data_IF_676587829411
#
_entry.id   IF_676587829411
#
_cell.length_a   1.000
_cell.length_b   1.000
_cell.length_c   1.000
_cell.angle_alpha   90.00
_cell.angle_beta   90.00
_cell.angle_gamma   90.00
#
_symmetry.space_group_name_H-M   'P 1'
#
loop_
_entity.id
_entity.type
_entity.pdbx_description
1 polymer ?
#
# COMPACT_ATOMS: atom_id res chain seq x y z
N UNK A 1 -16.91 21.36 6.77
CA UNK A 1 -16.24 20.59 7.04
C UNK A 1 -15.15 20.38 6.34
N UNK A 2 -13.84 19.78 7.19
CA UNK A 2 -12.54 19.21 6.67
C UNK A 2 -12.77 18.03 6.08
N UNK A 3 -13.26 17.50 4.35
CA UNK A 3 -12.77 16.46 3.64
C UNK A 3 -12.06 15.20 4.29
N UNK A 4 -11.81 14.54 4.72
CA UNK A 4 -11.40 13.38 4.86
C UNK A 4 -10.36 12.88 3.71
N UNK A 5 -9.30 12.82 4.45
CA UNK A 5 -8.48 12.14 3.70
C UNK A 5 -8.77 11.01 2.36
N UNK A 6 -9.08 10.45 1.54
CA UNK A 6 -9.42 8.95 1.00
C UNK A 6 -7.85 7.61 1.00
N UNK A 7 -8.57 6.82 0.65
CA UNK A 7 -7.93 5.73 0.71
C UNK A 7 -8.00 4.98 -0.70
N UNK A 8 -6.96 5.35 -1.72
CA UNK A 8 -7.02 4.42 -3.07
C UNK A 8 -6.70 3.65 -3.22
N UNK A 9 -7.39 2.16 -3.13
CA UNK A 9 -6.87 0.94 -3.44
C UNK A 9 -6.50 0.25 -4.96
N UNK A 10 -5.78 -0.32 -4.80
CA UNK A 10 -4.91 -0.58 -6.15
C UNK A 10 -4.63 -2.45 -6.07
N UNK A 11 -4.95 -3.07 -7.01
CA UNK A 11 -4.49 -4.70 -6.81
C UNK A 11 -3.96 -4.87 -7.98
N UNK A 12 -3.24 -6.05 -8.27
CA UNK A 12 -2.33 -6.20 -9.33
C UNK A 12 -2.55 -7.80 -9.23
N UNK A 13 -3.59 -8.39 -8.70
CA UNK A 13 -4.11 -9.62 -8.32
C UNK A 13 -5.20 -9.86 -8.70
N UNK A 14 -6.40 -8.74 -8.97
CA UNK A 14 -7.97 -8.42 -8.98
C UNK A 14 -8.30 -9.93 -8.08
N UNK A 15 -7.62 -9.77 -6.37
CA UNK A 15 -8.77 -10.42 -5.61
C UNK A 15 -10.32 -9.86 -5.19
N UNK A 16 -11.14 -10.28 -5.80
CA UNK A 16 -12.79 -9.75 -5.54
C UNK A 16 -13.27 -10.01 -4.11
N UNK A 17 -13.05 -11.19 -3.63
CA UNK A 17 -13.71 -11.79 -2.36
C UNK A 17 -12.91 -11.04 -1.22
N UNK A 18 -11.77 -10.38 -1.34
CA UNK A 18 -11.10 -10.49 -0.18
C UNK A 18 -10.74 -8.91 -0.05
N UNK A 19 -11.57 -8.06 -1.10
CA UNK A 19 -11.74 -6.65 -1.11
C UNK A 19 -12.49 -6.29 0.42
N UNK A 20 -13.52 -6.61 0.77
CA UNK A 20 -14.15 -7.02 1.91
C UNK A 20 -13.77 -6.95 2.68
N UNK A 21 -11.93 -7.65 2.93
CA UNK A 21 -10.96 -7.68 4.42
C UNK A 21 -10.67 -6.30 4.85
N UNK A 22 -10.16 -5.25 3.62
CA UNK A 22 -9.65 -4.37 3.41
C UNK A 22 -10.68 -2.91 3.75
N UNK A 23 -11.72 -3.41 3.24
CA UNK A 23 -12.51 -2.42 3.57
C UNK A 23 -12.79 -2.19 5.27
N UNK A 24 -13.42 -3.36 5.41
CA UNK A 24 -13.54 -4.07 7.31
C UNK A 24 -12.34 -3.21 8.36
N UNK A 25 -10.80 -3.65 7.40
CA UNK A 25 -10.28 -3.39 8.47
C UNK A 25 -9.73 -1.66 8.52
N UNK A 26 -10.13 -1.06 7.34
CA UNK A 26 -10.56 0.36 7.39
C UNK A 26 -11.31 1.28 8.03
N UNK A 27 -12.78 0.74 7.92
CA UNK A 27 -13.88 0.83 8.80
C UNK A 27 -13.63 1.04 10.57
N UNK A 28 -12.79 -0.28 10.61
CA UNK A 28 -12.33 -0.79 11.87
C UNK A 28 -11.53 0.31 12.63
N UNK A 29 -10.79 0.82 11.81
CA UNK A 29 -9.42 1.50 12.40
C UNK A 29 -10.18 2.92 12.43
N UNK A 30 -11.06 3.23 11.69
CA UNK A 30 -11.83 4.30 11.82
C UNK A 30 -13.07 4.61 13.07
N UNK A 31 -13.74 3.21 13.67
CA UNK A 31 -14.33 3.31 14.99
C UNK A 31 -13.10 3.17 16.19
N UNK A 32 -12.33 2.71 16.20
CA UNK A 32 -11.08 2.70 16.87
C UNK A 32 -10.69 4.36 17.17
N UNK A 33 -10.18 4.69 16.07
CA UNK A 33 -9.88 6.60 16.24
C UNK A 33 -11.26 7.28 16.25
N UNK A 34 -12.34 7.11 16.54
CA UNK A 34 -13.48 7.44 17.21
C UNK A 34 -14.02 8.50 15.46
N UNK A 35 -13.52 8.17 14.52
CA UNK A 35 -13.75 9.27 13.39
C UNK A 35 -15.39 8.96 12.84
N UNK A 36 -16.39 10.03 13.13
CA UNK A 36 -17.37 9.83 13.16
C UNK A 36 -18.49 9.51 11.84
N UNK A 37 -17.39 9.19 11.09
CA UNK A 37 -18.07 8.96 9.83
C UNK A 37 -16.92 7.88 8.87
N UNK A 38 -16.91 7.12 8.19
CA UNK A 38 -16.77 6.31 7.19
C UNK A 38 -15.24 6.90 6.18
N UNK A 39 -14.19 6.42 6.89
CA UNK A 39 -12.97 6.82 5.73
C UNK A 39 -13.44 6.13 4.18
N UNK A 40 -13.57 7.27 3.26
CA UNK A 40 -13.62 7.15 1.87
C UNK A 40 -12.76 6.39 1.47
N UNK A 41 -13.45 4.78 0.56
CA UNK A 41 -12.37 3.83 -0.36
C UNK A 41 -12.44 4.36 -1.22
N UNK A 42 -11.88 4.25 -2.54
CA UNK A 42 -11.72 4.49 -3.76
C UNK A 42 -11.41 2.76 -4.40
N UNK A 43 -11.82 2.31 -4.54
CA UNK A 43 -11.33 0.68 -5.84
C UNK A 43 -10.62 1.28 -6.85
N UNK A 44 -9.73 1.15 -7.37
CA UNK A 44 -9.46 1.18 -8.75
C UNK A 44 -9.06 -0.24 -9.13
N UNK A 45 -8.93 -1.17 -8.74
CA UNK A 45 -8.42 -2.53 -9.29
C UNK A 45 -6.80 -2.69 -9.82
N UNK A 46 -6.69 -3.43 -10.73
CA UNK A 46 -5.79 -3.43 -11.61
C UNK A 46 -5.74 -2.19 -12.55
N UNK A 47 -5.50 -1.00 -12.22
CA UNK A 47 -5.41 0.52 -13.07
C UNK A 47 -4.34 0.52 -13.96
N UNK A 48 -5.10 1.05 -15.13
CA UNK A 48 -4.56 1.12 -16.70
C UNK A 48 -5.45 1.96 -17.05
N UNK A 49 -4.94 3.55 -17.43
CA UNK A 49 -4.85 4.36 -17.88
C UNK A 49 -5.60 3.83 -19.43
N UNK A 50 -6.34 4.33 -20.15
CA UNK A 50 -6.38 4.31 -21.35
C UNK A 50 -5.30 4.37 -22.15
N UNK A 51 -4.23 5.09 -22.16
CA UNK A 51 -2.93 5.48 -22.64
C UNK A 51 -1.93 4.58 -21.84
N UNK A 52 -2.06 3.80 -21.27
CA UNK A 52 -0.35 3.19 -19.95
C UNK A 52 0.55 2.29 -20.76
N UNK A 53 0.16 2.26 -22.27
CA UNK A 53 1.28 2.30 -23.18
C UNK A 53 1.91 3.24 -24.30
N UNK A 54 2.96 3.59 -24.24
CA UNK A 54 3.63 4.44 -25.23
C UNK A 54 3.18 3.38 -26.57
N UNK A 55 3.80 3.97 -27.84
CA UNK A 55 3.54 3.47 -29.43
C UNK A 55 4.60 2.62 -29.75
N UNK A 56 5.00 2.13 -28.69
CA UNK A 56 6.36 1.09 -28.89
C UNK A 56 6.13 0.20 -27.58
N UNK A 57 4.92 0.33 -27.55
CA UNK A 57 4.81 -1.04 -26.08
C UNK A 57 5.21 -1.18 -24.87
N UNK A 58 6.08 0.39 -24.43
CA UNK A 58 6.87 0.56 -23.20
C UNK A 58 5.61 1.18 -21.97
N UNK A 59 5.41 0.97 -20.66
CA UNK A 59 4.94 0.94 -19.60
C UNK A 59 4.88 2.66 -19.57
N UNK A 60 4.18 3.64 -19.69
CA UNK A 60 4.21 5.25 -19.30
C UNK A 60 4.13 5.59 -17.79
N UNK A 61 5.14 6.25 -17.55
CA UNK A 61 5.34 6.74 -16.07
C UNK A 61 3.85 7.03 -15.05
N UNK A 62 3.67 6.28 -14.83
CA UNK A 62 2.47 6.43 -13.73
C UNK A 62 0.92 6.21 -14.28
N UNK A 63 1.11 5.69 -15.46
CA UNK A 63 -0.35 5.22 -15.81
C UNK A 63 -0.89 4.14 -15.92
N UNK A 64 0.18 3.28 -15.16
CA UNK A 64 -0.97 1.78 -14.78
C UNK A 64 -0.13 1.48 -13.37
N UNK A 65 -1.10 0.67 -12.32
CA UNK A 65 -0.02 -0.49 -11.56
C UNK A 65 1.36 -0.94 -11.85
N UNK A 66 1.25 -1.38 -12.96
CA UNK A 66 2.33 -2.23 -13.85
C UNK A 66 3.64 -0.87 -13.70
N UNK A 67 3.22 0.09 -13.76
CA UNK A 67 4.52 0.65 -14.36
C UNK A 67 5.13 0.91 -12.62
N UNK A 68 4.71 1.13 -11.79
CA UNK A 68 4.78 0.95 -10.55
C UNK A 68 5.67 -0.29 -9.93
N UNK A 69 5.50 -1.61 -9.67
CA UNK A 69 5.68 -2.40 -9.93
C UNK A 69 7.43 -3.16 -10.52
N UNK A 70 7.34 -2.47 -11.97
CA UNK A 70 8.39 -2.51 -12.84
C UNK A 70 9.47 -2.01 -12.50
N UNK A 71 8.71 -0.22 -11.82
CA UNK A 71 9.87 0.72 -11.41
C UNK A 71 10.66 0.12 -10.09
N UNK A 72 10.10 -0.77 -9.41
CA UNK A 72 10.84 -1.21 -8.01
C UNK A 72 11.12 -2.87 -7.82
N UNK A 73 11.01 -2.92 -9.46
CA UNK A 73 11.87 -4.67 -9.10
C UNK A 73 12.82 -4.91 -8.99
N UNK A 74 13.21 -5.53 -8.37
CA UNK A 74 14.95 -6.08 -8.54
C UNK A 74 14.83 -7.54 -9.05
N UNK A 75 15.14 -7.35 -9.96
CA UNK A 75 15.53 -8.75 -10.82
C UNK A 75 16.60 -9.40 -10.40
N UNK A 76 17.41 -9.55 -9.57
CA UNK A 76 18.22 -10.27 -9.04
C UNK A 76 17.53 -10.94 -7.88
N UNK A 77 16.35 -10.21 -7.32
CA UNK A 77 15.99 -11.23 -5.84
C UNK A 77 14.51 -11.72 -6.24
N UNK A 78 13.99 -11.21 -7.85
CA UNK A 78 13.04 -11.59 -8.00
C UNK A 78 11.86 -11.13 -7.14
N UNK A 79 11.85 -9.56 -6.18
CA UNK A 79 11.05 -9.42 -5.69
C UNK A 79 10.53 -7.40 -5.84
N UNK A 80 9.67 -7.00 -5.36
CA UNK A 80 8.96 -5.97 -5.36
C UNK A 80 9.74 -5.07 -4.26
N UNK A 81 10.69 -4.21 -4.34
CA UNK A 81 11.53 -3.46 -3.73
C UNK A 81 9.98 -2.38 -2.92
N UNK A 82 9.93 -2.25 -1.94
CA UNK A 82 8.59 -1.83 -1.15
C UNK A 82 8.89 -0.48 -1.13
N UNK A 83 10.11 -0.15 -0.70
CA UNK A 83 10.73 1.47 0.03
C UNK A 83 10.63 2.17 -1.97
N UNK A 84 11.09 1.57 -2.71
CA UNK A 84 11.22 2.15 -4.08
C UNK A 84 9.36 2.93 -4.77
N UNK A 85 8.69 1.34 -4.35
CA UNK A 85 7.49 1.47 -4.75
C UNK A 85 6.85 2.56 -3.83
N UNK A 86 6.62 2.72 -2.79
CA UNK A 86 6.17 3.21 -2.17
C UNK A 86 6.70 4.51 -2.07
N UNK A 87 8.22 5.08 -2.39
CA UNK A 87 8.65 6.24 -2.62
C UNK A 87 7.96 6.81 -3.96
N UNK A 88 7.75 6.11 -5.28
CA UNK A 88 6.88 6.46 -6.26
C UNK A 88 5.46 6.56 -6.32
N UNK A 89 4.83 5.84 -5.06
CA UNK A 89 3.25 6.53 -4.77
C UNK A 89 3.71 7.92 -3.96
N UNK A 90 4.27 7.93 -3.49
CA UNK A 90 4.36 9.55 -2.75
C UNK A 90 5.19 11.02 -3.91
N UNK A 91 5.22 10.17 -4.83
CA UNK A 91 6.08 11.34 -5.74
C UNK A 91 5.25 11.16 -6.46
N UNK A 92 3.62 10.87 -7.22
CA UNK A 92 2.76 10.95 -7.51
C UNK A 92 2.50 12.16 -8.51
N UNK A 93 2.41 12.56 -9.61
CA UNK A 93 2.24 13.93 -10.24
C UNK A 93 0.55 14.40 -9.25
N UNK A 94 -0.24 12.91 -9.28
CA UNK A 94 -1.67 13.71 -8.99
C UNK A 94 -1.77 13.98 -7.87
N UNK A 95 -0.75 13.68 -6.66
CA UNK A 95 -1.08 14.05 -4.78
C UNK A 95 -0.98 15.36 -5.16
N UNK A 96 -0.89 16.49 -5.76
CA UNK A 96 -1.24 17.74 -6.01
C UNK A 96 -2.52 17.85 -6.05
N UNK A 97 -2.98 18.81 -4.92
CA UNK A 97 -4.44 18.98 -4.47
C UNK A 97 -5.06 19.26 -6.09
N UNK A 98 -4.86 19.54 -6.91
CA UNK A 98 -5.29 20.13 -8.02
C UNK A 98 -5.83 19.37 -9.03
N UNK A 99 -4.76 18.16 -9.10
CA UNK A 99 -5.77 16.77 -9.97
C UNK A 99 -6.32 15.50 -8.86
N UNK A 100 -5.80 15.01 -8.06
CA UNK A 100 -6.71 14.29 -6.84
C UNK A 100 -6.49 14.54 -5.54
N UNK A 101 -5.91 15.13 -5.16
CA UNK A 101 -6.05 16.18 -3.96
C UNK A 101 -5.32 14.69 -3.14
N UNK A 102 -4.45 15.30 -2.06
CA UNK A 102 -3.94 14.12 -0.65
C UNK A 102 -5.07 13.07 -0.49
N UNK A 103 -4.14 11.82 -0.38
CA UNK A 103 -4.75 10.66 -0.36
C UNK A 103 -3.83 9.64 0.67
N UNK A 104 -4.40 8.03 0.98
CA UNK A 104 -3.83 7.54 1.59
C UNK A 104 -3.71 6.16 -0.14
N UNK A 105 -2.44 5.46 0.13
CA UNK A 105 -2.40 4.78 -0.79
C UNK A 105 -2.86 3.27 -0.33
N UNK A 106 -3.43 2.16 -1.08
CA UNK A 106 -2.81 1.09 -0.64
C UNK A 106 -2.84 0.08 -2.00
N UNK A 107 -2.11 -0.66 -2.18
CA UNK A 107 -1.72 -1.20 -3.09
C UNK A 107 -1.28 -3.29 -2.26
N UNK A 108 -2.03 -4.04 -3.30
CA UNK A 108 -2.57 -5.35 -2.89
C UNK A 108 -1.71 -5.72 -4.24
N UNK A 109 -0.27 -7.16 -4.00
CA UNK A 109 0.68 -7.18 -4.81
C UNK A 109 0.85 -8.56 -4.79
N UNK A 110 0.35 -9.15 -6.75
CA UNK A 110 0.67 -10.40 -6.33
C UNK A 110 2.29 -11.23 -5.96
N UNK A 111 3.21 -9.79 -6.26
CA UNK A 111 4.67 -10.14 -6.13
C UNK A 111 5.26 -10.31 -4.56
N UNK A 112 6.20 -10.32 -4.17
CA UNK A 112 6.46 -10.97 -2.90
C UNK A 112 7.52 -9.49 -2.46
N UNK A 113 7.58 -8.81 -1.41
CA UNK A 113 7.83 -7.31 -1.02
C UNK A 113 9.36 -7.74 -0.74
N UNK A 114 10.44 -6.97 -0.74
CA UNK A 114 11.54 -6.65 -0.27
C UNK A 114 11.49 -5.58 0.63
N UNK A 115 11.26 -5.50 2.40
CA UNK A 115 11.33 -4.26 2.58
C UNK A 115 11.71 -3.25 2.65
N UNK A 116 13.43 -3.42 2.33
CA UNK A 116 14.36 -2.81 2.71
C UNK A 116 15.68 -2.86 1.63
N UNK A 117 16.04 -1.45 0.92
CA UNK A 117 17.32 -1.87 0.01
C UNK A 117 18.41 -1.91 0.64
N UNK A 118 19.34 -2.83 -0.39
CA UNK A 118 20.88 -3.43 0.83
C UNK A 118 20.71 -4.10 1.42
N UNK A 119 20.02 -4.77 1.77
CA UNK A 119 20.24 -6.25 2.60
C UNK A 119 20.74 -7.51 1.77
N UNK A 120 21.20 -7.75 2.27
CA UNK A 120 21.61 -9.07 1.71
C UNK A 120 20.93 -10.40 1.13
N UNK A 121 20.17 -10.82 2.78
CA UNK A 121 19.65 -11.66 3.05
C UNK A 121 18.27 -11.34 3.78
N UNK A 122 17.51 -10.38 2.80
CA UNK A 122 16.20 -9.88 2.77
C UNK A 122 15.34 -11.23 2.65
N UNK A 123 14.39 -11.49 3.84
CA UNK A 123 13.30 -12.02 3.56
C UNK A 123 12.08 -11.25 2.87
N UNK A 124 11.19 -12.29 2.50
CA UNK A 124 9.95 -11.27 2.19
C UNK A 124 9.17 -10.81 2.68
N UNK A 125 8.85 -9.32 2.78
CA UNK A 125 7.87 -9.03 3.65
C UNK A 125 6.49 -9.16 3.70
N UNK A 126 5.50 -9.05 4.52
CA UNK A 126 4.17 -9.01 4.53
C UNK A 126 3.25 -7.60 3.53
N UNK A 127 3.96 -6.96 4.50
CA UNK A 127 3.68 -5.63 4.03
C UNK A 127 4.92 -4.30 4.66
N UNK A 128 4.80 -3.15 3.10
CA UNK A 128 5.36 -2.09 3.44
C UNK A 128 4.46 -1.06 3.67
N UNK A 129 4.91 0.31 4.55
CA UNK A 129 4.10 1.38 5.03
C UNK A 129 4.81 2.68 5.47
N UNK A 130 4.07 3.42 4.93
CA UNK A 130 4.87 5.07 5.34
C UNK A 130 3.82 6.19 5.82
N UNK A 131 4.13 6.59 6.86
CA UNK A 131 3.93 7.57 7.63
C UNK A 131 3.12 8.59 6.53
N UNK A 132 1.47 8.96 6.49
CA UNK A 132 0.67 9.62 5.90
C UNK A 132 0.51 9.55 4.16
N UNK A 133 1.68 8.09 3.94
CA UNK A 133 1.86 8.03 2.30
C UNK A 133 0.42 6.98 2.57
N UNK A 134 0.76 5.64 2.63
CA UNK A 134 -0.01 4.39 2.69
C UNK A 134 0.98 3.01 3.35
N UNK A 135 0.00 2.16 2.16
CA UNK A 135 0.41 0.64 2.86
C UNK A 135 0.69 -0.09 1.59
N UNK A 136 1.91 -1.34 1.04
CA UNK A 136 1.86 -2.49 0.78
C UNK A 136 1.34 -3.57 0.73
N UNK A 137 0.70 -4.65 0.51
CA UNK A 137 0.63 -5.81 0.75
C UNK A 137 1.07 -6.59 -0.19
N UNK A 138 1.89 -7.56 0.27
CA UNK A 138 1.77 -8.66 -0.45
C UNK A 138 1.10 -10.07 -0.48
N UNK A 139 0.51 -10.47 -1.25
CA UNK A 139 -0.57 -11.44 -1.36
C UNK A 139 0.43 -13.01 -1.35
N UNK A 140 1.54 -12.91 -2.04
CA UNK A 140 2.28 -13.65 -1.89
C UNK A 140 2.92 -14.39 -0.83
N UNK A 141 3.35 -13.06 -0.15
CA UNK A 141 3.46 -13.26 1.11
C UNK A 141 2.64 -13.91 2.04
N UNK A 142 1.10 -13.67 2.06
CA UNK A 142 0.21 -14.18 2.90
C UNK A 142 -0.19 -16.05 2.08
N UNK A 143 -0.53 -15.79 1.30
CA UNK A 143 -0.34 -17.60 0.77
C UNK A 143 0.26 -18.50 1.43
N UNK A 144 1.67 -18.05 1.71
CA UNK A 144 2.53 -18.82 2.17
C UNK A 144 2.43 -19.38 3.97
N UNK A 145 1.41 -18.28 4.50
CA UNK A 145 1.13 -18.74 5.68
C UNK A 145 -0.23 -19.88 5.94
N UNK A 146 -0.68 -20.51 4.78
CA UNK A 146 -1.61 -21.43 4.35
C UNK A 146 -3.13 -21.31 5.48
N UNK A 147 -3.32 -19.66 5.48
CA UNK A 147 -4.62 -19.43 6.85
C UNK A 147 -5.86 -18.95 5.58
N UNK A 148 -6.99 -18.70 6.70
CA UNK A 148 -7.72 -17.80 5.72
C UNK A 148 -7.30 -16.42 5.06
N UNK A 149 -7.50 -16.38 3.92
CA UNK A 149 -6.84 -15.18 3.13
C UNK A 149 -7.54 -13.45 3.36
N UNK A 150 -9.01 -14.41 4.00
CA UNK A 150 -9.97 -13.01 4.58
C UNK A 150 -9.10 -12.49 5.51
N UNK A 151 -9.25 -13.42 7.22
CA UNK A 151 -8.59 -12.82 8.12
C UNK A 151 -7.02 -12.30 8.01
N UNK A 152 -6.63 -12.99 7.40
CA UNK A 152 -4.66 -12.49 6.77
C UNK A 152 -4.22 -10.90 6.13
N UNK A 153 -5.55 -10.92 5.13
CA UNK A 153 -5.16 -9.37 4.47
C UNK A 153 -6.02 -8.29 5.20
N UNK A 154 -6.80 -8.85 6.01
CA UNK A 154 -7.99 -7.57 7.01
C UNK A 154 -6.33 -7.36 8.34
N UNK A 155 -5.91 -8.57 8.86
CA UNK A 155 -4.76 -8.02 9.77
C UNK A 155 -3.68 -7.61 8.81
N UNK A 156 -3.37 -7.76 7.80
CA UNK A 156 -2.37 -7.14 7.06
C UNK A 156 -2.42 -5.13 6.77
N UNK A 157 -4.10 -5.39 6.43
CA UNK A 157 -4.39 -4.14 6.49
C UNK A 157 -4.54 -3.17 7.33
N UNK A 158 -5.49 -3.52 9.06
CA UNK A 158 -5.14 -3.03 10.10
C UNK A 158 -3.62 -2.60 10.19
N UNK A 159 -2.97 -3.52 10.55
CA UNK A 159 -1.36 -3.29 10.75
C UNK A 159 -0.72 -1.91 10.07
N UNK A 160 -0.79 -2.23 8.63
CA UNK A 160 -0.04 -1.41 7.85
C UNK A 160 -0.81 0.31 8.06
N UNK A 161 -1.91 0.12 7.81
CA UNK A 161 -2.73 1.44 7.96
C UNK A 161 -2.99 2.02 9.32
N UNK A 162 -2.87 1.45 10.75
CA UNK A 162 -1.62 1.63 11.56
C UNK A 162 -0.70 2.63 11.52
N UNK A 163 -0.12 2.18 10.99
CA UNK A 163 1.30 2.88 10.78
C UNK A 163 1.17 3.93 9.85
N UNK A 164 0.20 3.81 9.00
CA UNK A 164 0.28 5.15 7.51
C UNK A 164 -0.75 6.19 8.44
N UNK A 165 -1.20 5.91 9.68
CA UNK A 165 -2.41 6.57 10.58
C UNK A 165 -1.21 7.41 11.43
N UNK A 166 -0.01 6.85 11.84
CA UNK A 166 0.95 7.36 12.98
C UNK A 166 0.81 6.31 14.21
N UNK A 167 0.54 5.26 14.52
CA UNK A 167 0.72 4.43 15.27
C UNK A 167 2.04 4.50 15.62
N UNK A 168 2.90 4.48 16.40
CA UNK A 168 4.43 4.58 16.69
C UNK A 168 5.01 3.14 15.99
N UNK A 169 5.70 3.18 15.05
CA UNK A 169 6.81 2.06 14.97
C UNK A 169 8.36 2.14 15.49
N UNK A 170 9.33 1.63 15.58
CA UNK A 170 10.13 1.60 15.84
C UNK A 170 11.66 2.74 14.88
N UNK A 171 11.07 2.98 14.06
CA UNK A 171 11.46 3.82 13.02
C UNK A 171 10.98 4.96 13.09
N UNK A 172 10.24 5.68 13.92
CA UNK A 172 10.00 7.08 13.92
C UNK A 172 10.70 7.69 14.61
N UNK A 173 11.21 8.52 14.42
CA UNK A 173 12.38 9.32 14.72
C UNK A 173 11.75 10.64 15.87
N UNK A 174 10.54 10.77 15.67
CA UNK A 174 9.67 11.73 16.26
C UNK A 174 8.74 11.66 17.42
N UNK A 175 9.23 10.29 18.05
CA UNK A 175 8.66 9.51 19.07
C UNK A 175 9.69 8.92 19.86
N UNK A 176 9.56 9.67 20.97
CA UNK A 176 10.28 8.96 22.49
C UNK A 176 10.11 7.69 23.25
N UNK A 177 10.98 6.33 22.45
CA UNK A 177 10.28 5.52 23.06
C UNK A 177 10.71 5.19 24.78
N UNK A 178 11.68 6.08 25.28
CA UNK A 178 12.44 5.66 26.64
C UNK A 178 11.28 5.43 27.72
N UNK A 179 10.26 5.44 27.67
CA UNK A 179 8.90 5.05 28.71
C UNK A 179 7.80 3.82 28.37
N UNK A 180 8.83 3.09 27.36
CA UNK A 180 8.01 1.80 27.15
C UNK A 180 6.89 1.57 26.07
N UNK A 181 6.43 0.67 25.79
CA UNK A 181 5.68 0.15 25.13
C UNK A 181 4.92 -0.92 26.54
#
# INVERSE_FOLDING_TARGET
>A
MKKLKPINMLDTRMIRPERAAVVDAIQELAVLGRIPQSLPVNDFGHYRDHHWLDKSGRLRPHLSVDWYVANAWDAKRKMVNGSVLMRSLAEEPWRREEIFGDHYDLLILDEELLAEEGLEEAESAVSVSQHLIGTIISASALDRLNYDMYALLKTAALHGFGHAFGLPDLRRDDIDFTHGL
#
